data_IF_130662945152
#
_entry.id   IF_130662945152
#
_cell.length_a   1.000
_cell.length_b   1.000
_cell.length_c   1.000
_cell.angle_alpha   90.00
_cell.angle_beta   90.00
_cell.angle_gamma   90.00
#
_symmetry.space_group_name_H-M   'P 1'
#
loop_
_entity.id
_entity.type
_entity.pdbx_description
1 polymer ?
#
# COMPACT_ATOMS: atom_id res chain seq x y z
N UNK A 1 -17.54 -6.28 19.78
CA UNK A 1 -16.66 -4.77 19.51
C UNK A 1 -15.17 -4.90 20.07
N UNK A 2 -14.01 -4.60 19.44
CA UNK A 2 -12.79 -5.05 19.80
C UNK A 2 -13.01 -3.53 20.74
N UNK A 3 -12.05 -3.49 21.51
CA UNK A 3 -11.90 -2.02 22.09
C UNK A 3 -10.56 -1.27 21.16
N UNK A 4 -10.98 0.09 20.76
CA UNK A 4 -9.68 0.71 19.86
C UNK A 4 -8.39 0.82 20.80
N UNK A 5 -7.12 0.25 20.36
CA UNK A 5 -5.90 0.86 21.03
C UNK A 5 -5.45 1.97 21.14
N UNK A 6 -4.94 2.51 21.93
CA UNK A 6 -4.31 3.88 21.81
C UNK A 6 -2.78 4.13 21.41
N UNK A 7 -2.63 4.64 20.68
CA UNK A 7 -1.15 5.13 20.00
C UNK A 7 -0.83 6.83 20.32
N UNK A 8 0.11 6.92 21.54
CA UNK A 8 0.45 8.08 21.55
C UNK A 8 2.06 8.71 20.71
N UNK A 9 2.15 9.33 20.26
CA UNK A 9 2.98 9.86 18.90
C UNK A 9 3.55 11.15 19.39
N UNK A 10 4.63 11.78 19.93
CA UNK A 10 5.20 12.89 19.77
C UNK A 10 5.22 13.78 18.21
N UNK A 11 5.16 14.95 18.51
CA UNK A 11 5.27 15.41 17.32
C UNK A 11 5.82 17.10 17.25
N UNK A 12 6.55 18.04 16.79
CA UNK A 12 7.23 19.18 16.60
C UNK A 12 6.02 20.10 16.73
N UNK A 13 6.56 21.24 17.34
CA UNK A 13 6.03 22.71 17.20
C UNK A 13 5.12 22.94 15.87
N UNK A 14 5.61 22.31 14.80
CA UNK A 14 5.16 23.21 13.29
C UNK A 14 3.93 22.37 13.52
N UNK A 15 4.30 20.66 12.79
CA UNK A 15 2.94 19.94 13.08
C UNK A 15 1.86 19.94 13.86
N UNK A 16 1.96 20.39 15.06
CA UNK A 16 1.00 20.49 16.22
C UNK A 16 0.30 21.86 16.05
N UNK A 17 0.76 22.64 15.41
CA UNK A 17 -0.07 23.96 14.91
C UNK A 17 -0.73 23.54 13.86
N UNK A 18 -0.09 22.69 12.77
CA UNK A 18 -1.58 22.52 11.43
C UNK A 18 -2.98 21.27 12.48
N UNK A 19 -2.24 20.28 12.97
CA UNK A 19 -3.39 19.71 14.01
C UNK A 19 -4.41 20.19 14.71
N UNK A 20 -3.66 21.48 15.65
CA UNK A 20 -4.40 21.95 16.76
C UNK A 20 -6.14 22.38 16.13
N UNK A 21 -6.39 23.21 14.81
CA UNK A 21 -7.61 23.23 14.14
C UNK A 21 -8.12 22.27 13.53
N UNK A 22 -7.60 20.99 13.43
CA UNK A 22 -8.52 19.99 12.77
C UNK A 22 -9.64 19.37 13.44
N UNK A 23 -11.08 20.21 13.17
CA UNK A 23 -11.92 19.26 13.55
C UNK A 23 -12.18 17.56 14.19
N UNK A 24 -12.49 16.97 15.12
CA UNK A 24 -12.04 15.42 15.49
C UNK A 24 -10.67 15.00 14.64
N UNK A 25 -9.51 14.99 15.49
CA UNK A 25 -7.92 14.78 15.16
C UNK A 25 -7.79 13.51 15.06
N UNK A 26 -8.63 12.72 15.57
CA UNK A 26 -8.14 11.12 15.45
C UNK A 26 -8.49 10.54 14.38
N UNK A 27 -10.15 11.17 13.69
CA UNK A 27 -10.54 10.51 12.59
C UNK A 27 -9.89 11.32 11.82
N UNK A 28 -9.10 12.52 11.32
CA UNK A 28 -8.50 12.51 10.42
C UNK A 28 -7.07 11.92 10.27
N UNK A 29 -6.53 11.87 11.54
CA UNK A 29 -5.21 10.89 11.57
C UNK A 29 -5.13 9.45 11.07
N UNK A 30 -6.72 8.82 11.43
CA UNK A 30 -6.76 7.63 11.12
C UNK A 30 -7.00 7.57 9.30
N UNK A 31 -7.80 8.37 8.75
CA UNK A 31 -7.78 8.23 7.46
C UNK A 31 -6.44 8.54 6.65
N UNK A 32 -5.45 9.58 6.70
CA UNK A 32 -4.34 10.28 6.50
C UNK A 32 -3.54 8.86 6.49
N UNK A 33 -3.37 8.05 7.67
CA UNK A 33 -2.53 6.72 7.79
C UNK A 33 -3.06 5.94 6.93
N UNK A 34 -4.21 5.39 7.08
CA UNK A 34 -5.00 4.52 5.89
C UNK A 34 -4.61 4.56 4.89
N UNK A 35 -5.09 6.19 4.54
CA UNK A 35 -4.67 6.55 2.78
C UNK A 35 -3.08 6.29 2.43
N UNK A 36 -2.74 7.00 3.26
CA UNK A 36 -0.90 7.09 3.31
C UNK A 36 -0.64 5.16 3.00
N UNK A 37 -0.85 4.50 3.82
CA UNK A 37 -0.82 3.12 3.70
C UNK A 37 -1.42 2.19 2.30
N UNK A 38 -2.90 2.52 2.05
CA UNK A 38 -2.83 1.91 0.99
C UNK A 38 -2.35 2.17 -0.43
N UNK A 39 -1.71 3.71 -0.45
CA UNK A 39 -1.02 3.90 -1.32
C UNK A 39 0.52 3.47 -1.36
N UNK A 40 0.95 2.98 -0.04
CA UNK A 40 2.65 2.92 -0.04
C UNK A 40 2.94 1.45 -0.81
N UNK A 41 3.52 0.97 -1.42
CA UNK A 41 4.29 0.27 -1.91
C UNK A 41 4.62 -1.01 -0.09
N UNK A 42 3.34 -2.33 -0.32
CA UNK A 42 3.07 -2.88 0.70
C UNK A 42 4.95 -3.80 0.74
N UNK A 43 5.72 -3.75 -0.17
CA UNK A 43 6.82 -4.60 0.06
C UNK A 43 8.49 -3.72 0.43
N UNK A 44 8.46 -2.41 -0.44
CA UNK A 44 9.36 -1.39 0.80
C UNK A 44 8.95 -0.95 1.82
N UNK A 45 7.85 -0.63 1.92
CA UNK A 45 7.11 0.15 2.93
C UNK A 45 7.55 2.15 2.45
N UNK A 46 7.24 2.15 1.14
CA UNK A 46 7.72 3.07 0.68
C UNK A 46 8.98 4.02 0.33
N UNK A 47 9.92 3.33 0.95
CA UNK A 47 11.42 3.34 0.87
C UNK A 47 11.94 3.36 -0.40
N UNK A 48 11.58 3.03 -1.59
CA UNK A 48 11.93 2.61 -2.76
C UNK A 48 12.80 1.65 -2.89
N UNK A 49 13.77 1.22 -1.86
CA UNK A 49 14.54 0.46 -1.88
C UNK A 49 14.13 -1.28 -0.89
N UNK A 50 14.64 -2.63 -1.35
CA UNK A 50 14.72 -3.73 -0.70
C UNK A 50 15.44 -3.83 -0.36
N UNK A 51 15.80 -4.52 0.73
CA UNK A 51 17.05 -5.54 1.69
C UNK A 51 16.99 -6.30 0.72
N UNK A 52 18.27 -6.72 0.79
CA UNK A 52 19.04 -8.13 0.37
C UNK A 52 17.93 -9.20 0.24
N UNK A 53 17.10 -9.89 1.38
CA UNK A 53 16.46 -10.73 1.68
C UNK A 53 15.22 -10.70 0.70
N UNK A 54 14.49 -9.24 1.21
CA UNK A 54 12.92 -8.88 0.13
C UNK A 54 13.69 -8.81 -1.44
N UNK A 55 14.93 -8.36 -1.86
CA UNK A 55 14.87 -8.86 -3.62
C UNK A 55 15.25 -10.06 -3.57
N UNK A 56 15.47 -10.72 -2.85
CA UNK A 56 15.40 -12.30 -3.38
C UNK A 56 14.10 -13.00 -3.42
N UNK A 57 13.28 -12.45 -2.08
CA UNK A 57 12.39 -12.89 -2.40
C UNK A 57 11.06 -12.59 -3.59
N UNK A 58 11.47 -11.20 -4.18
CA UNK A 58 10.96 -10.25 -5.09
C UNK A 58 11.87 -10.94 -6.23
N UNK A 59 12.41 -11.59 -6.46
CA UNK A 59 13.00 -11.86 -7.81
C UNK A 59 12.57 -13.43 -7.49
N UNK A 60 12.11 -14.29 -6.52
CA UNK A 60 11.39 -15.48 -6.77
C UNK A 60 9.99 -15.05 -6.93
N UNK A 61 9.34 -14.64 -6.93
CA UNK A 61 8.02 -13.80 -7.13
C UNK A 61 7.45 -13.74 -8.21
N UNK A 62 8.82 -13.00 -8.77
CA UNK A 62 8.78 -12.20 -10.38
C UNK A 62 8.64 -13.32 -11.33
N UNK A 63 9.17 -14.70 -10.70
CA UNK A 63 9.08 -15.47 -12.00
C UNK A 63 7.87 -15.84 -12.38
N UNK A 64 6.57 -16.04 -11.52
CA UNK A 64 5.67 -16.32 -12.26
C UNK A 64 4.68 -15.35 -12.27
N UNK A 65 5.08 -13.68 -12.26
CA UNK A 65 3.94 -12.75 -11.70
C UNK A 65 5.02 -11.63 -12.64
N UNK A 66 4.62 -11.16 -13.71
CA UNK A 66 5.28 -10.47 -14.68
C UNK A 66 4.55 -8.58 -13.91
N UNK A 67 5.06 -7.48 -14.49
CA UNK A 67 4.58 -6.21 -14.37
C UNK A 67 4.87 -5.98 -15.56
N UNK A 68 3.56 -5.61 -15.96
CA UNK A 68 2.65 -5.45 -17.14
C UNK A 68 2.10 -3.26 -17.04
N UNK A 69 2.25 -3.28 -18.07
CA UNK A 69 1.64 -1.58 -17.99
C UNK A 69 0.20 -2.42 -18.70
N UNK A 70 -0.48 -0.98 -17.96
CA UNK A 70 -2.19 -1.91 -18.69
C UNK A 70 -2.22 -0.83 -20.04
N UNK A 71 -2.98 -0.99 -21.53
CA UNK A 71 -2.97 -0.64 -22.70
C UNK A 71 -3.86 0.57 -22.57
N UNK A 72 -4.91 0.34 -21.59
CA UNK A 72 -6.06 1.64 -21.40
C UNK A 72 -6.04 2.53 -20.15
N UNK A 73 -5.60 2.11 -19.42
CA UNK A 73 -5.00 3.36 -18.33
C UNK A 73 -3.60 3.91 -17.98
N UNK A 74 -2.98 2.48 -19.09
CA UNK A 74 -1.30 3.29 -18.83
C UNK A 74 -0.77 3.10 -17.19
N UNK A 75 -1.51 2.22 -16.41
CA UNK A 75 -0.87 1.89 -15.45
C UNK A 75 -0.42 0.98 -15.13
N UNK A 76 0.87 0.69 -14.22
CA UNK A 76 1.29 -0.51 -13.71
C UNK A 76 0.56 -1.40 -12.81
N UNK A 77 0.41 -2.85 -13.59
CA UNK A 77 -0.40 -3.85 -12.76
C UNK A 77 0.38 -4.99 -12.97
N UNK A 78 0.51 -6.26 -11.50
CA UNK A 78 1.30 -7.47 -11.52
C UNK A 78 0.08 -8.21 -12.59
N UNK A 79 0.73 -9.21 -13.17
CA UNK A 79 -0.01 -10.05 -14.30
C UNK A 79 0.49 -11.63 -13.49
N UNK A 80 -0.43 -12.04 -12.83
CA UNK A 80 -0.02 -13.57 -12.60
C UNK A 80 -0.05 -14.35 -14.08
N UNK A 81 0.70 -15.52 -14.04
CA UNK A 81 0.94 -16.65 -15.13
C UNK A 81 0.43 -17.74 -14.87
N UNK A 82 -1.25 -17.97 -14.66
CA UNK A 82 -1.47 -18.93 -13.85
C UNK A 82 -0.98 -20.71 -13.83
N UNK A 83 -0.75 -20.67 -12.53
CA UNK A 83 0.43 -21.68 -12.38
C UNK A 83 -0.61 -22.37 -11.17
N UNK A 84 -0.70 -23.79 -11.42
CA UNK A 84 -1.02 -24.44 -9.98
C UNK A 84 -1.07 -24.17 -9.06
N UNK A 85 0.34 -23.42 -8.75
CA UNK A 85 0.75 -22.64 -7.21
C UNK A 85 -0.51 -21.42 -6.70
N UNK A 86 -1.00 -20.85 -7.82
CA UNK A 86 -1.56 -19.50 -7.77
C UNK A 86 -3.44 -19.81 -8.01
N UNK A 87 -3.74 -19.77 -6.59
CA UNK A 87 -4.79 -20.20 -5.63
C UNK A 87 -5.02 -19.05 -5.52
N UNK A 88 -5.00 -17.44 -6.19
CA UNK A 88 -5.99 -16.29 -6.17
C UNK A 88 -5.42 -15.21 -7.73
N UNK A 89 -5.95 -15.24 -8.61
CA UNK A 89 -5.92 -15.01 -10.00
C UNK A 89 -6.99 -13.92 -9.69
N UNK A 90 -6.45 -12.30 -9.50
CA UNK A 90 -7.47 -11.02 -10.19
C UNK A 90 -6.84 -10.67 -11.30
N UNK A 91 -7.69 -10.98 -12.03
CA UNK A 91 -8.11 -10.50 -13.47
C UNK A 91 -8.13 -8.91 -13.31
N UNK A 92 -7.70 -8.21 -14.02
CA UNK A 92 -7.64 -6.60 -14.14
C UNK A 92 -8.38 -6.56 -14.91
N UNK A 93 -9.94 -6.23 -14.43
CA UNK A 93 -10.87 -5.97 -15.44
C UNK A 93 -11.27 -4.58 -14.69
N UNK A 94 -11.82 -3.72 -15.96
CA UNK A 94 -12.47 -2.38 -16.26
C UNK A 94 -13.90 -2.22 -15.57
N UNK A 95 -13.82 -2.34 -14.39
CA UNK A 95 -15.58 -2.05 -14.28
C UNK A 95 -15.80 -0.53 -15.05
N UNK A 96 -16.78 -0.59 -15.76
CA UNK A 96 -17.99 0.64 -16.40
C UNK A 96 -18.23 1.21 -14.78
N UNK A 97 -17.72 2.42 -14.84
CA UNK A 97 -18.47 3.03 -14.14
C UNK A 97 -18.71 4.32 -14.90
#
# INVERSE_FOLDING_TARGET
MKKPEVVTFKVDEALMDLIKHIPNRSEFIRHALLHALDSVCPLCQGTGILSASQKKHWDKFQKNHSIKRCDECNELYINCVSTPSCQGGGEHSHGLD
#
